data_IF_216685702309
#
_entry.id   IF_216685702309
#
_cell.length_a   1.000
_cell.length_b   1.000
_cell.length_c   1.000
_cell.angle_alpha   90.00
_cell.angle_beta   90.00
_cell.angle_gamma   90.00
#
_symmetry.space_group_name_H-M   'P 1'
#
loop_
_entity.id
_entity.type
_entity.pdbx_description
1 polymer ?
#
# COMPACT_ATOMS: atom_id res chain seq x y z
N UNK A 1 -8.36 -9.97 1.09
CA UNK A 1 -6.77 -9.75 2.07
C UNK A 1 -5.54 -10.15 1.53
N UNK A 2 -5.28 -9.07 0.79
CA UNK A 2 -3.66 -8.88 1.55
C UNK A 2 -3.24 -9.95 1.15
N UNK A 3 -2.11 -10.70 1.28
CA UNK A 3 -1.18 -11.65 2.32
C UNK A 3 -0.83 -11.05 3.41
N UNK A 4 0.06 -10.37 3.22
CA UNK A 4 0.76 -9.83 4.69
C UNK A 4 -0.49 -8.87 5.64
N UNK A 5 -1.49 -7.97 5.04
CA UNK A 5 -2.30 -7.42 5.57
C UNK A 5 -3.61 -8.29 6.76
N UNK A 6 -3.60 -9.72 5.95
CA UNK A 6 -3.87 -11.13 6.89
C UNK A 6 -2.91 -11.15 7.98
N UNK A 7 -2.04 -11.66 7.31
CA UNK A 7 -1.21 -12.24 8.61
C UNK A 7 -0.52 -11.36 10.05
N UNK A 8 -0.64 -9.89 9.49
CA UNK A 8 -0.67 -8.88 10.46
C UNK A 8 -1.92 -8.78 11.35
N UNK A 9 -2.53 -9.09 10.57
CA UNK A 9 -4.07 -9.09 11.49
C UNK A 9 -4.27 -10.50 12.26
N UNK A 10 -3.87 -11.70 11.55
CA UNK A 10 -4.09 -12.73 12.37
C UNK A 10 -2.77 -12.87 13.67
N UNK A 11 -2.26 -12.53 13.74
CA UNK A 11 -1.28 -12.20 14.71
C UNK A 11 -1.76 -11.19 15.59
N UNK A 12 -2.10 -10.04 15.23
CA UNK A 12 -2.45 -8.84 16.15
C UNK A 12 -3.86 -9.86 17.00
N UNK A 13 -4.88 -10.57 17.04
CA UNK A 13 -6.15 -11.21 17.16
C UNK A 13 -5.22 -12.28 18.24
N UNK A 14 -4.36 -13.11 17.95
CA UNK A 14 -3.55 -13.71 18.77
C UNK A 14 -2.87 -13.32 20.02
N UNK A 15 -2.52 -12.29 19.65
CA UNK A 15 -1.92 -11.35 20.72
C UNK A 15 -3.02 -10.68 21.73
N UNK A 16 -4.20 -10.04 21.37
CA UNK A 16 -4.62 -9.26 22.00
C UNK A 16 -5.95 -10.08 22.22
N UNK A 17 -6.20 -11.03 21.83
CA UNK A 17 -7.64 -11.83 22.65
C UNK A 17 -8.76 -10.93 22.66
N UNK A 18 -9.23 -9.97 21.56
CA UNK A 18 -10.58 -9.63 22.22
C UNK A 18 -11.67 -10.70 22.19
N UNK A 19 -12.51 -10.31 22.67
CA UNK A 19 -13.97 -10.98 22.58
C UNK A 19 -14.46 -10.85 21.39
N UNK A 20 -15.29 -11.56 20.56
CA UNK A 20 -16.23 -11.34 20.01
C UNK A 20 -16.67 -10.20 20.18
N UNK A 21 -17.37 -9.84 20.91
CA UNK A 21 -18.06 -8.59 20.76
C UNK A 21 -17.28 -7.43 21.14
N UNK A 22 -16.26 -6.97 21.77
CA UNK A 22 -15.31 -6.11 21.98
C UNK A 22 -14.95 -5.92 20.10
N UNK A 23 -14.33 -7.01 19.50
CA UNK A 23 -13.96 -6.92 17.97
C UNK A 23 -14.65 -6.14 17.24
N UNK A 24 -16.14 -7.33 17.46
CA UNK A 24 -17.23 -6.38 16.48
C UNK A 24 -17.68 -5.15 16.49
N UNK A 25 -17.89 -4.86 18.06
CA UNK A 25 -18.09 -2.86 18.48
C UNK A 25 -16.68 -2.02 17.63
N UNK A 26 -15.42 -2.67 17.90
CA UNK A 26 -14.38 -1.56 17.38
C UNK A 26 -14.12 -1.62 16.05
N UNK A 27 -14.94 -2.72 15.90
CA UNK A 27 -14.44 -2.56 13.85
C UNK A 27 -15.78 -1.84 13.85
N UNK A 28 -16.82 -1.78 14.06
CA UNK A 28 -18.05 -0.78 14.10
C UNK A 28 -17.78 0.58 14.09
N UNK A 29 -16.85 0.77 15.16
CA UNK A 29 -16.27 2.20 15.27
C UNK A 29 -15.40 2.44 14.41
N UNK A 30 -14.17 1.96 14.59
CA UNK A 30 -13.95 2.31 13.20
C UNK A 30 -14.41 2.52 11.45
N UNK A 31 -15.46 1.77 11.19
CA UNK A 31 -16.20 2.09 9.78
C UNK A 31 -16.50 3.48 9.75
N UNK A 32 -16.94 4.20 11.27
CA UNK A 32 -17.64 5.07 11.46
C UNK A 32 -17.21 6.64 11.95
N UNK A 33 -15.54 5.86 11.63
CA UNK A 33 -14.88 7.21 11.83
C UNK A 33 -13.92 7.33 10.73
N UNK A 34 -13.52 9.13 10.21
CA UNK A 34 -12.52 9.14 9.59
C UNK A 34 -11.67 9.28 9.67
N UNK A 35 -10.67 8.30 9.31
CA UNK A 35 -9.21 7.51 9.37
C UNK A 35 -8.45 8.37 8.59
N UNK A 36 -7.57 9.40 9.15
CA UNK A 36 -6.43 9.87 8.83
C UNK A 36 -5.27 9.39 9.11
N UNK A 37 -4.50 8.81 8.00
CA UNK A 37 -3.12 8.27 8.01
C UNK A 37 -2.45 9.89 7.90
N UNK A 38 -1.25 10.38 8.47
CA UNK A 38 -0.67 11.42 8.73
C UNK A 38 1.08 11.04 8.43
N UNK A 39 1.46 9.54 8.52
CA UNK A 39 2.45 9.10 9.15
C UNK A 39 2.90 8.48 7.04
N UNK A 40 2.31 8.50 5.79
CA UNK A 40 2.55 8.40 4.59
C UNK A 40 2.31 6.79 4.21
N UNK A 41 1.40 6.16 5.28
CA UNK A 41 0.71 4.61 4.33
C UNK A 41 0.21 5.22 2.84
N UNK A 42 0.96 5.71 1.93
CA UNK A 42 0.96 5.40 0.45
C UNK A 42 1.34 4.46 -0.38
N UNK A 43 0.64 3.30 -0.41
CA UNK A 43 0.78 1.81 -1.27
C UNK A 43 2.10 2.49 -2.24
N UNK A 44 3.50 1.90 -2.62
CA UNK A 44 4.49 2.14 -3.57
C UNK A 44 4.06 1.23 -4.52
N UNK A 45 4.30 1.73 -6.03
CA UNK A 45 4.01 0.49 -7.02
C UNK A 45 5.14 0.05 -7.35
N UNK A 46 5.29 -1.14 -7.63
CA UNK A 46 6.47 -1.81 -8.12
C UNK A 46 7.21 -1.41 -9.34
N UNK A 47 8.21 -0.80 -9.95
CA UNK A 47 9.44 -0.22 -10.64
C UNK A 47 8.86 -1.21 -12.03
N UNK A 48 8.95 -0.82 -13.50
CA UNK A 48 9.22 -1.24 -14.33
C UNK A 48 10.73 -1.49 -14.80
N UNK A 49 10.85 -2.75 -14.65
CA UNK A 49 12.57 -3.11 -14.47
C UNK A 49 12.76 -3.12 -15.93
N UNK A 50 11.99 -3.53 -16.83
CA UNK A 50 12.47 -3.67 -18.32
C UNK A 50 12.74 -1.88 -18.72
N UNK A 51 11.84 -0.99 -18.39
CA UNK A 51 12.43 0.73 -18.89
C UNK A 51 13.15 1.16 -18.01
N UNK A 52 13.70 0.42 -16.72
CA UNK A 52 14.85 0.52 -15.71
C UNK A 52 16.04 0.55 -16.59
N UNK A 53 16.20 -0.74 -17.27
CA UNK A 53 17.68 -1.64 -17.82
C UNK A 53 17.84 -1.11 -18.77
N UNK A 54 16.40 -0.42 -19.61
CA UNK A 54 16.45 0.10 -20.97
C UNK A 54 17.42 1.80 -21.26
N UNK A 55 16.60 2.44 -19.22
CA UNK A 55 17.50 3.70 -19.40
C UNK A 55 19.12 3.52 -18.76
N UNK A 56 19.85 2.31 -18.21
CA UNK A 56 20.87 2.28 -17.69
C UNK A 56 22.03 1.97 -18.73
N UNK A 57 21.02 1.13 -20.15
CA UNK A 57 21.88 0.80 -21.23
C UNK A 57 22.03 2.09 -21.86
N UNK A 58 20.91 3.08 -22.06
CA UNK A 58 21.26 4.31 -23.23
C UNK A 58 21.77 4.98 -21.92
N UNK A 59 22.91 4.67 -20.38
CA UNK A 59 23.98 5.98 -20.17
C UNK A 59 23.21 6.52 -19.20
N UNK A 60 21.64 6.02 -19.07
CA UNK A 60 21.18 7.51 -17.58
C UNK A 60 22.31 7.49 -16.65
N UNK A 61 22.22 8.25 -16.23
CA UNK A 61 22.90 9.06 -14.71
C UNK A 61 22.17 8.38 -13.76
N UNK A 62 22.63 8.12 -11.96
CA UNK A 62 22.18 7.63 -11.25
C UNK A 62 20.91 9.10 -10.79
N UNK A 63 21.14 10.11 -11.74
CA UNK A 63 20.07 11.17 -10.59
C UNK A 63 18.40 10.87 -11.61
N UNK A 64 18.94 10.46 -12.30
CA UNK A 64 17.52 10.01 -13.41
C UNK A 64 17.23 8.89 -13.41
N UNK A 65 18.16 7.87 -12.96
CA UNK A 65 17.59 6.34 -12.32
C UNK A 65 16.46 6.79 -11.03
N UNK A 66 17.15 7.64 -9.94
CA UNK A 66 16.50 7.57 -9.15
C UNK A 66 15.17 8.59 -9.23
N UNK A 67 14.86 9.33 -10.43
CA UNK A 67 13.83 10.60 -10.09
C UNK A 67 12.75 9.36 -11.17
N UNK A 68 13.57 8.18 -12.03
CA UNK A 68 12.09 7.19 -12.70
C UNK A 68 11.80 6.66 -11.78
N UNK A 69 12.98 5.81 -11.05
CA UNK A 69 12.24 4.97 -9.86
C UNK A 69 11.13 5.71 -8.95
N UNK A 70 11.28 6.95 -8.52
CA UNK A 70 10.75 7.88 -7.30
C UNK A 70 9.43 7.68 -8.26
N UNK A 71 9.19 7.95 -9.86
CA UNK A 71 7.73 8.49 -10.53
C UNK A 71 7.13 6.97 -10.63
N UNK A 72 7.62 6.04 -10.93
CA UNK A 72 7.34 4.72 -11.45
C UNK A 72 6.87 4.40 -9.74
N UNK A 73 7.19 3.91 -9.13
CA UNK A 73 6.61 4.11 -7.34
C UNK A 73 5.99 5.04 -6.90
N UNK A 74 5.60 5.96 -7.10
CA UNK A 74 4.71 7.29 -6.71
C UNK A 74 3.53 6.85 -7.44
N UNK A 75 3.46 6.86 -8.48
CA UNK A 75 2.36 6.80 -10.14
C UNK A 75 2.29 5.54 -11.04
N UNK A 76 2.61 4.90 -10.37
CA UNK A 76 2.31 3.66 -11.94
C UNK A 76 0.77 2.82 -11.44
N UNK A 77 0.36 3.21 -10.01
CA UNK A 77 -0.84 2.41 -10.11
C UNK A 77 -1.88 3.25 -10.84
N UNK A 78 -1.44 4.26 -11.41
CA UNK A 78 -2.76 5.02 -11.77
C UNK A 78 -2.44 4.85 -13.31
N UNK A 79 -1.17 4.07 -13.67
CA UNK A 79 -1.36 4.52 -15.57
C UNK A 79 -1.29 2.35 -15.46
N UNK A 80 -0.66 1.15 -14.80
CA UNK A 80 -0.56 -0.03 -14.55
C UNK A 80 -1.60 -0.81 -13.81
N UNK A 81 -2.59 -1.45 -14.81
CA UNK A 81 -3.81 -1.80 -14.05
C UNK A 81 -3.38 -2.80 -13.19
N UNK A 82 -2.59 -3.48 -13.12
CA UNK A 82 -2.42 -4.88 -12.15
C UNK A 82 -1.39 -3.69 -10.54
N UNK A 83 -0.92 -2.60 -10.73
CA UNK A 83 -0.71 -1.76 -9.79
C UNK A 83 -1.70 -1.10 -9.23
N UNK A 84 -2.09 -0.73 -10.12
CA UNK A 84 -3.78 -0.07 -9.50
C UNK A 84 -4.45 -0.80 -9.03
N UNK A 85 -4.55 -1.98 -9.27
CA UNK A 85 -5.65 -3.21 -8.03
C UNK A 85 -4.82 -3.25 -7.06
N UNK A 86 -3.85 -3.39 -7.04
CA UNK A 86 -3.07 -4.06 -5.87
C UNK A 86 -3.03 -2.75 -4.66
N UNK A 87 -3.00 -1.29 -5.48
CA UNK A 87 -3.13 -0.09 -4.55
C UNK A 87 -4.51 0.11 -3.69
N UNK A 88 -5.54 -0.64 -4.97
CA UNK A 88 -6.80 -0.19 -4.23
C UNK A 88 -7.25 -1.59 -2.89
N UNK A 89 -7.12 -2.63 -3.42
CA UNK A 89 -6.91 -3.79 -2.18
C UNK A 89 -6.23 -3.66 -1.13
N UNK A 90 -4.90 -2.88 -1.23
CA UNK A 90 -4.17 -2.08 -0.09
C UNK A 90 -5.34 -1.36 0.37
N UNK A 91 -5.31 -0.22 -0.24
CA UNK A 91 -6.39 0.96 0.42
C UNK A 91 -7.45 0.39 1.59
N UNK A 92 -8.09 -0.24 0.67
CA UNK A 92 -9.48 -0.86 1.37
C UNK A 92 -9.58 -1.70 2.50
N UNK A 93 -8.32 -2.67 2.72
CA UNK A 93 -7.56 -3.42 3.42
C UNK A 93 -7.36 -2.53 4.86
N UNK A 94 -6.88 -1.76 4.45
CA UNK A 94 -6.13 -0.87 5.96
C UNK A 94 -7.44 0.15 6.54
N UNK A 95 -8.29 0.76 5.77
CA UNK A 95 -9.55 1.25 6.50
C UNK A 95 -9.05 2.63 6.60
N UNK A 96 -8.29 3.29 5.99
CA UNK A 96 -8.04 4.47 5.72
C UNK A 96 -8.82 5.07 4.75
N UNK A 97 -9.37 6.69 5.12
CA UNK A 97 -10.28 7.58 4.42
C UNK A 97 -9.52 8.47 3.60
N UNK A 98 -8.26 8.91 4.21
CA UNK A 98 -7.62 9.78 3.81
C UNK A 98 -6.37 9.51 3.87
N UNK A 99 -5.05 9.94 3.31
CA UNK A 99 -3.58 10.35 3.35
C UNK A 99 -3.68 11.88 3.55
#
# INVERSE_FOLDING_TARGET
MNKKIKEARDVALDILKPSPRDLEHGLELHRHSVVCDTYGFAPRSAIDGDAVQAAIESGASKAELQDMEEDMGMTRCATAEEEGKEFREAWDEAGVTCI
#
